data_IF_525231235619
#
_entry.id   IF_525231235619
#
_cell.length_a   1.000
_cell.length_b   1.000
_cell.length_c   1.000
_cell.angle_alpha   90.00
_cell.angle_beta   90.00
_cell.angle_gamma   90.00
#
_symmetry.space_group_name_H-M   'P 1'
#
loop_
_entity.id
_entity.type
_entity.pdbx_description
1 polymer ?
#
# COMPACT_ATOMS: atom_id res chain seq x y z
N UNK A 1 0.88 -9.50 -29.23
CA UNK A 1 0.73 -8.25 -29.08
C UNK A 1 -0.75 -7.96 -28.67
N UNK A 2 -0.71 -7.35 -27.41
CA UNK A 2 -2.26 -7.62 -26.86
C UNK A 2 -2.84 -6.38 -27.30
N UNK A 3 -4.16 -6.73 -27.52
CA UNK A 3 -5.05 -5.94 -28.25
C UNK A 3 -5.87 -4.52 -27.32
N UNK A 4 -5.35 -4.29 -26.04
CA UNK A 4 -5.87 -3.34 -25.01
C UNK A 4 -5.02 -2.35 -24.77
N UNK A 5 -3.99 -2.20 -25.49
CA UNK A 5 -2.77 -0.71 -25.99
C UNK A 5 -3.88 0.22 -25.33
N UNK A 6 -4.90 0.46 -25.28
CA UNK A 6 -5.75 1.82 -24.99
C UNK A 6 -5.57 2.40 -23.99
N UNK A 7 -4.47 3.61 -24.31
CA UNK A 7 -4.66 4.60 -23.50
C UNK A 7 -5.93 5.22 -22.98
N UNK A 8 -6.81 5.59 -22.13
CA UNK A 8 -7.87 5.94 -21.53
C UNK A 8 -8.00 7.17 -22.04
N UNK A 9 -8.76 7.86 -22.91
CA UNK A 9 -9.22 9.41 -23.35
C UNK A 9 -9.10 10.00 -21.75
N UNK A 10 -9.05 11.29 -22.06
CA UNK A 10 -9.76 12.18 -20.74
C UNK A 10 -11.38 11.82 -20.32
N UNK A 11 -11.09 11.53 -19.13
CA UNK A 11 -12.43 11.34 -18.43
C UNK A 11 -12.59 12.36 -17.32
N UNK A 12 -14.04 12.24 -16.80
CA UNK A 12 -14.50 13.47 -15.70
C UNK A 12 -13.76 12.81 -14.22
N UNK A 13 -12.93 13.66 -13.49
CA UNK A 13 -12.39 14.00 -12.73
C UNK A 13 -10.43 13.36 -12.50
N UNK A 14 -10.31 13.44 -14.09
CA UNK A 14 -8.84 13.05 -14.23
C UNK A 14 -8.15 14.03 -13.98
N UNK A 15 -7.93 14.85 -14.58
CA UNK A 15 -7.25 16.84 -13.96
C UNK A 15 -6.69 15.96 -12.65
N UNK A 16 -7.19 15.14 -11.31
CA UNK A 16 -7.15 15.28 -9.95
C UNK A 16 -5.63 13.98 -10.09
N UNK A 17 -5.22 13.94 -11.02
CA UNK A 17 -4.13 12.35 -11.53
C UNK A 17 -2.77 13.39 -11.56
N UNK A 18 -2.93 14.77 -11.91
CA UNK A 18 -1.71 15.49 -12.49
C UNK A 18 -0.98 15.75 -11.46
N UNK A 19 0.20 15.24 -11.23
CA UNK A 19 1.38 15.33 -9.89
C UNK A 19 0.64 13.89 -9.05
N UNK A 20 -0.19 13.50 -9.05
CA UNK A 20 -0.77 12.51 -8.30
C UNK A 20 0.70 11.01 -7.92
N UNK A 21 0.15 10.29 -6.67
CA UNK A 21 1.44 8.70 -6.96
C UNK A 21 0.33 8.24 -6.41
N UNK A 22 0.24 6.91 -7.09
CA UNK A 22 -1.21 5.87 -6.06
C UNK A 22 0.20 4.58 -5.90
N UNK A 23 0.30 4.79 -4.16
CA UNK A 23 1.45 3.85 -3.64
C UNK A 23 1.14 2.48 -3.70
N UNK A 24 -0.33 2.48 -3.94
CA UNK A 24 -0.46 0.97 -3.72
C UNK A 24 -1.51 0.39 -4.70
N UNK A 25 -0.83 -0.39 -5.76
CA UNK A 25 -1.39 -1.14 -7.26
C UNK A 25 -0.94 -2.50 -7.16
N UNK A 26 -2.00 -3.32 -7.64
CA UNK A 26 -1.56 -4.74 -7.43
C UNK A 26 -1.66 -4.82 -9.52
N UNK A 27 -0.50 -4.68 -10.10
CA UNK A 27 -0.59 -5.19 -11.38
C UNK A 27 0.78 -5.95 -11.65
N UNK A 28 1.40 -6.59 -10.23
CA UNK A 28 2.38 -7.54 -10.74
C UNK A 28 1.72 -8.96 -11.40
N UNK A 29 2.48 -9.54 -11.93
CA UNK A 29 1.81 -11.45 -12.28
C UNK A 29 1.72 -12.28 -10.92
N UNK A 30 0.23 -12.46 -11.00
CA UNK A 30 -0.19 -13.01 -10.03
C UNK A 30 -1.24 -14.26 -10.04
N UNK A 31 -0.77 -15.31 -9.56
CA UNK A 31 -2.08 -16.51 -9.20
C UNK A 31 -3.02 -16.20 -10.00
N UNK A 32 -4.27 -15.08 -9.65
CA UNK A 32 -4.94 -14.47 -9.60
C UNK A 32 -4.96 -13.91 -10.97
N UNK A 33 -6.47 -13.50 -11.62
CA UNK A 33 -6.10 -12.68 -12.94
C UNK A 33 -6.19 -11.39 -12.44
N UNK A 34 -5.39 -10.26 -13.17
CA UNK A 34 -5.16 -8.98 -12.99
C UNK A 34 -6.17 -8.18 -14.17
N UNK A 35 -6.03 -6.41 -13.52
CA UNK A 35 -7.29 -5.74 -14.82
C UNK A 35 -6.20 -4.97 -16.08
N UNK A 36 -4.85 -5.20 -15.82
CA UNK A 36 -3.94 -4.41 -16.36
C UNK A 36 -2.59 -5.03 -16.31
N UNK A 37 -1.73 -4.98 -16.74
CA UNK A 37 0.08 -5.79 -16.63
C UNK A 37 0.70 -4.45 -16.42
N UNK A 38 2.02 -4.62 -15.54
CA UNK A 38 2.68 -3.67 -15.05
C UNK A 38 2.74 -2.41 -15.95
N UNK A 39 2.95 -2.81 -17.16
CA UNK A 39 3.92 -1.64 -18.31
C UNK A 39 2.62 -1.01 -18.81
N UNK A 40 1.22 -1.70 -18.81
CA UNK A 40 0.20 -0.70 -19.17
C UNK A 40 -0.34 0.08 -17.63
N UNK A 41 -0.03 -0.19 -16.80
CA UNK A 41 -0.42 1.03 -16.13
C UNK A 41 0.63 1.82 -15.89
N UNK A 42 1.91 2.00 -16.23
CA UNK A 42 3.16 2.74 -16.43
C UNK A 42 2.84 3.91 -17.19
N UNK A 43 2.08 3.05 -19.09
CA UNK A 43 1.87 4.36 -19.67
C UNK A 43 0.56 4.75 -19.52
N UNK A 44 -0.74 4.51 -18.69
CA UNK A 44 -1.69 4.92 -18.35
C UNK A 44 -1.05 6.25 -17.00
N UNK A 45 -0.16 6.18 -16.32
CA UNK A 45 0.22 6.69 -15.00
C UNK A 45 0.83 8.04 -15.94
N UNK A 46 1.87 7.68 -17.05
CA UNK A 46 2.24 8.73 -17.58
C UNK A 46 1.20 9.56 -18.54
N UNK A 47 0.32 8.67 -18.98
CA UNK A 47 -1.02 9.60 -20.01
C UNK A 47 -1.71 10.59 -19.35
N UNK A 48 -1.75 10.69 -18.22
CA UNK A 48 -2.39 11.15 -16.78
C UNK A 48 -1.01 12.15 -16.02
N UNK A 49 -0.41 12.05 -16.62
CA UNK A 49 1.10 12.65 -15.70
C UNK A 49 1.45 12.81 -13.99
N UNK A 50 0.81 11.62 -13.75
CA UNK A 50 1.42 11.34 -12.55
C UNK A 50 2.84 11.30 -12.26
N UNK A 51 3.25 11.71 -10.69
CA UNK A 51 4.53 11.58 -10.60
C UNK A 51 5.27 10.02 -10.06
N UNK A 52 4.22 9.32 -9.71
CA UNK A 52 4.89 7.78 -9.08
C UNK A 52 3.70 6.74 -8.95
N UNK A 53 4.05 5.72 -9.26
CA UNK A 53 3.34 4.54 -8.73
C UNK A 53 4.26 3.52 -7.90
N UNK A 54 3.64 2.80 -6.83
CA UNK A 54 3.70 1.51 -6.18
C UNK A 54 3.83 0.38 -6.08
N UNK A 55 4.24 -0.59 -6.63
CA UNK A 55 4.09 -2.00 -6.77
C UNK A 55 3.99 -2.73 -5.39
N UNK A 56 2.64 -3.12 -5.40
CA UNK A 56 2.42 -4.13 -3.94
C UNK A 56 2.28 -5.66 -4.52
N UNK A 57 2.44 -6.32 -4.15
CA UNK A 57 2.07 -8.24 -4.08
C UNK A 57 2.14 -9.22 -3.82
N UNK A 58 1.52 -9.69 -2.95
CA UNK A 58 1.31 -10.59 -2.15
C UNK A 58 2.51 -12.08 -2.03
N UNK A 59 2.81 -11.91 -3.35
CA UNK A 59 3.32 -13.32 -3.44
C UNK A 59 5.06 -12.86 -4.11
N UNK A 60 5.30 -11.32 -4.26
CA UNK A 60 6.87 -11.35 -4.75
C UNK A 60 7.08 -10.42 -3.97
N UNK A 61 8.52 -9.86 -4.08
CA UNK A 61 8.92 -8.76 -4.38
C UNK A 61 8.73 -8.08 -5.23
N UNK A 62 8.55 -6.55 -5.15
CA UNK A 62 8.14 -6.21 -6.33
C UNK A 62 9.38 -5.38 -7.00
N UNK A 63 10.31 -4.66 -6.01
CA UNK A 63 11.13 -4.15 -5.94
C UNK A 63 12.30 -4.63 -7.61
N UNK A 64 12.45 -5.71 -7.70
CA UNK A 64 13.10 -5.87 -9.01
C UNK A 64 12.18 -5.76 -10.28
N UNK A 65 11.04 -5.64 -10.29
CA UNK A 65 10.13 -4.85 -11.43
C UNK A 65 10.22 -3.57 -11.18
N UNK A 66 10.12 -3.25 -9.88
CA UNK A 66 10.44 -1.35 -10.41
C UNK A 66 11.86 -0.98 -10.42
N UNK A 67 12.94 -1.83 -10.25
CA UNK A 67 14.03 -1.52 -10.84
C UNK A 67 14.47 -1.79 -12.27
N UNK A 68 13.61 -2.46 -12.80
CA UNK A 68 13.66 -3.10 -14.13
C UNK A 68 12.82 -2.18 -15.11
N UNK A 69 11.67 -1.39 -14.76
CA UNK A 69 10.85 -0.35 -15.45
C UNK A 69 12.05 0.88 -15.30
N UNK A 70 12.55 1.22 -14.62
CA UNK A 70 13.21 1.86 -14.06
C UNK A 70 14.44 2.78 -15.26
N UNK A 71 15.11 1.02 -15.00
CA UNK A 71 16.23 1.10 -15.95
C UNK A 71 16.00 0.71 -17.71
N UNK A 72 14.71 0.56 -17.98
CA UNK A 72 14.34 0.38 -19.54
C UNK A 72 13.55 1.67 -19.76
N UNK A 73 13.53 2.64 -18.42
CA UNK A 73 12.25 3.46 -19.10
C UNK A 73 13.03 5.01 -18.24
N UNK A 74 14.46 5.11 -18.18
CA UNK A 74 15.28 6.02 -17.96
C UNK A 74 14.66 7.34 -17.84
N UNK A 75 13.98 7.94 -19.06
CA UNK A 75 13.43 8.97 -19.95
C UNK A 75 12.34 9.74 -19.28
N UNK A 76 11.74 8.71 -18.92
CA UNK A 76 10.05 9.01 -18.39
C UNK A 76 10.01 9.95 -17.31
N UNK A 77 8.80 10.43 -17.04
CA UNK A 77 8.99 11.28 -15.80
C UNK A 77 7.91 10.86 -14.93
N UNK A 78 7.78 9.40 -14.62
CA UNK A 78 7.37 8.81 -13.91
C UNK A 78 8.20 8.27 -12.30
N UNK A 79 8.09 7.83 -11.58
CA UNK A 79 9.08 7.01 -10.44
C UNK A 79 8.01 5.80 -10.32
N UNK A 80 8.62 4.57 -10.17
CA UNK A 80 7.76 3.50 -10.52
C UNK A 80 8.92 2.95 -8.86
N UNK A 81 8.73 2.14 -8.09
CA UNK A 81 9.06 1.70 -6.45
C UNK A 81 8.21 0.55 -6.30
N UNK A 82 9.09 0.09 -5.84
CA UNK A 82 8.23 -1.45 -4.97
C UNK A 82 9.07 -1.49 -3.52
N UNK A 83 8.29 -3.23 -2.75
CA UNK A 83 8.97 -3.08 -1.73
C UNK A 83 8.67 -5.08 -1.42
N UNK A 84 8.39 -5.26 -0.60
CA UNK A 84 8.45 -6.68 0.04
C UNK A 84 7.16 -6.39 0.98
N UNK A 85 5.92 -7.29 0.83
CA UNK A 85 5.19 -7.68 1.58
C UNK A 85 5.62 -8.88 1.85
N UNK A 86 5.53 -9.47 3.56
CA UNK A 86 6.16 -10.21 4.22
C UNK A 86 5.30 -11.44 4.30
N UNK A 87 4.30 -11.67 3.20
CA UNK A 87 4.13 -12.76 3.27
C UNK A 87 4.62 -14.13 2.87
N UNK A 88 4.37 -15.39 3.60
CA UNK A 88 5.19 -16.48 2.90
C UNK A 88 5.50 -16.92 1.58
N UNK A 89 5.05 -16.43 1.16
CA UNK A 89 4.74 -16.73 -0.48
C UNK A 89 5.78 -15.69 -0.95
N UNK A 90 6.07 -14.71 -0.60
CA UNK A 90 7.07 -13.75 -0.57
C UNK A 90 8.51 -14.26 0.20
N UNK A 91 8.49 -15.37 1.10
CA UNK A 91 9.65 -15.51 1.48
C UNK A 91 9.57 -15.25 3.49
N UNK A 92 8.00 -15.09 3.74
CA UNK A 92 7.46 -14.92 4.72
C UNK A 92 8.37 -13.71 6.06
N UNK A 93 8.17 -13.53 7.19
CA UNK A 93 8.95 -12.48 8.17
C UNK A 93 9.90 -13.09 8.52
N UNK A 94 11.11 -12.07 7.63
CA UNK A 94 12.09 -12.80 7.33
C UNK A 94 13.54 -11.68 7.22
N UNK A 95 14.54 -11.83 8.45
CA UNK A 95 15.09 -10.03 8.03
C UNK A 95 15.74 -10.91 7.01
N UNK A 96 16.25 -12.25 6.78
CA UNK A 96 17.33 -12.32 5.34
C UNK A 96 16.21 -11.54 4.18
N UNK A 97 15.03 -12.08 4.02
CA UNK A 97 13.99 -11.65 2.35
C UNK A 97 14.30 -10.02 2.87
N UNK A 98 14.55 -9.74 4.13
CA UNK A 98 14.44 -7.34 3.85
C UNK A 98 15.64 -7.93 3.22
N UNK A 99 16.90 -8.03 3.90
CA UNK A 99 18.20 -7.61 3.27
C UNK A 99 18.37 -7.92 1.78
N UNK A 100 17.56 -8.95 1.23
CA UNK A 100 17.69 -9.38 -0.18
C UNK A 100 16.73 -7.78 -0.85
N UNK A 101 15.52 -8.18 -0.11
CA UNK A 101 15.01 -7.11 -0.88
C UNK A 101 15.62 -5.82 -1.18
N UNK A 102 15.85 -4.84 0.19
CA UNK A 102 16.75 -3.76 0.14
C UNK A 102 18.15 -3.64 -0.61
N UNK A 103 18.44 -4.59 -0.77
CA UNK A 103 20.18 -4.65 -1.94
C UNK A 103 19.07 -4.96 -3.14
N UNK A 104 17.87 -5.14 -3.42
CA UNK A 104 17.38 -5.66 -4.76
C UNK A 104 17.38 -4.60 -6.34
N UNK A 105 18.84 -4.31 -6.53
CA UNK A 105 18.72 -3.52 -7.29
C UNK A 105 19.66 -3.27 -8.80
N UNK A 106 20.14 -2.56 -9.52
CA UNK A 106 20.76 -2.54 -10.87
C UNK A 106 21.96 -1.57 -10.69
N UNK A 107 22.05 -1.30 -9.08
CA UNK A 107 23.29 -0.11 -9.03
C UNK A 107 22.25 1.28 -8.29
N UNK A 108 21.20 1.28 -8.35
CA UNK A 108 20.91 2.41 -7.79
C UNK A 108 20.03 2.14 -6.58
N UNK A 109 19.72 2.61 -5.41
CA UNK A 109 18.99 2.36 -3.82
C UNK A 109 18.19 2.64 -4.03
N UNK A 110 17.46 3.01 -4.86
CA UNK A 110 15.88 3.71 -5.29
C UNK A 110 14.67 2.64 -5.33
N UNK A 111 14.84 1.35 -5.66
CA UNK A 111 13.89 0.52 -5.99
C UNK A 111 12.74 -0.10 -4.93
N UNK A 112 13.98 -0.42 -4.32
CA UNK A 112 12.57 -0.72 -2.63
C UNK A 112 12.14 0.31 -1.52
N UNK A 113 10.91 0.30 -1.60
CA UNK A 113 10.62 2.04 -0.62
C UNK A 113 9.91 1.43 0.49
N UNK A 114 9.26 0.12 0.50
CA UNK A 114 8.61 -0.29 1.69
C UNK A 114 8.66 -1.69 2.24
N UNK A 115 8.77 -1.81 3.54
CA UNK A 115 8.55 -3.53 3.95
C UNK A 115 7.32 -3.57 4.57
N UNK A 116 6.78 -4.16 4.28
CA UNK A 116 5.32 -5.01 4.87
C UNK A 116 5.46 -5.74 6.09
N UNK A 117 4.69 -5.86 7.38
CA UNK A 117 3.79 -6.56 7.34
C UNK A 117 2.67 -7.40 6.49
N UNK A 118 2.82 -8.90 7.11
CA UNK A 118 1.81 -9.57 6.13
C UNK A 118 0.24 -8.87 6.02
N UNK A 119 -0.58 -9.14 4.92
CA UNK A 119 -1.88 -8.96 5.17
C UNK A 119 -2.83 -10.13 5.43
N UNK A 120 -2.64 -11.22 4.58
CA UNK A 120 -3.43 -12.59 5.29
C UNK A 120 -3.01 -13.50 6.47
N UNK A 121 -1.67 -13.13 6.32
CA UNK A 121 -1.01 -14.09 7.12
C UNK A 121 -0.33 -13.48 9.23
N UNK A 122 -1.89 -12.61 8.97
CA UNK A 122 -2.02 -11.66 10.78
C UNK A 122 -2.51 -12.60 11.28
N UNK A 123 -2.92 -12.35 12.91
CA UNK A 123 -3.48 -13.30 13.70
C UNK A 123 -5.10 -12.49 13.78
N UNK A 124 -5.33 -11.34 13.24
CA UNK A 124 -6.21 -10.43 13.33
C UNK A 124 -7.18 -10.58 11.77
N UNK A 125 -6.74 -11.04 10.64
CA UNK A 125 -6.78 -11.04 9.29
C UNK A 125 -7.63 -12.89 9.52
N UNK A 126 -6.64 -13.48 9.50
CA UNK A 126 -6.99 -15.11 9.76
C UNK A 126 -8.20 -15.28 10.53
N UNK A 127 -8.60 -14.45 11.75
CA UNK A 127 -9.86 -14.14 12.64
C UNK A 127 -10.99 -13.78 11.37
N UNK A 128 -10.34 -13.06 11.07
CA UNK A 128 -11.86 -12.68 10.26
C UNK A 128 -12.37 -13.36 9.28
N UNK A 129 -11.10 -13.87 8.68
CA UNK A 129 -11.48 -15.24 7.34
C UNK A 129 -12.30 -16.26 8.33
N UNK A 130 -12.27 -16.36 9.25
CA UNK A 130 -12.45 -17.84 9.97
C UNK A 130 -11.65 -19.37 9.54
N UNK A 131 -10.55 -18.68 9.53
CA UNK A 131 -9.12 -19.63 9.41
C UNK A 131 -9.24 -20.65 10.63
N UNK A 132 -8.62 -21.61 10.07
CA UNK A 132 -8.60 -22.75 11.26
C UNK A 132 -7.30 -22.70 12.22
N UNK A 133 -7.45 -23.17 13.30
CA UNK A 133 -6.66 -22.83 14.76
C UNK A 133 -5.26 -22.56 14.53
N UNK A 134 -4.95 -23.74 13.83
CA UNK A 134 -3.62 -23.86 13.47
C UNK A 134 -2.91 -22.77 12.69
N UNK A 135 -3.98 -22.54 11.86
CA UNK A 135 -3.25 -21.46 11.19
C UNK A 135 -3.59 -19.89 11.52
N UNK A 136 -4.57 -19.60 12.27
CA UNK A 136 -4.49 -18.30 13.22
C UNK A 136 -2.72 -18.50 14.57
N UNK A 137 -2.79 -19.55 14.82
CA UNK A 137 -1.80 -19.62 15.60
C UNK A 137 -0.19 -19.03 14.79
N UNK A 138 -0.20 -19.42 13.61
CA UNK A 138 1.14 -19.34 12.79
C UNK A 138 1.42 -18.50 11.80
N UNK A 139 0.27 -17.41 12.44
CA UNK A 139 0.52 -16.04 12.00
C UNK A 139 0.48 -15.01 12.88
N UNK A 140 1.13 -13.94 12.46
CA UNK A 140 1.93 -12.58 13.21
C UNK A 140 0.82 -11.90 13.87
N UNK A 141 1.32 -11.88 15.00
CA UNK A 141 0.26 -11.23 16.35
C UNK A 141 1.49 -10.44 17.14
N UNK A 142 1.30 -9.17 17.38
CA UNK A 142 2.22 -8.24 18.26
C UNK A 142 1.53 -8.07 20.00
N UNK A 143 1.95 -9.05 20.42
CA UNK A 143 1.48 -9.37 21.58
C UNK A 143 1.74 -8.05 22.80
N UNK A 144 1.38 -7.96 23.58
CA UNK A 144 1.56 -7.26 24.77
C UNK A 144 2.89 -7.80 25.74
N UNK A 145 3.99 -7.30 25.02
CA UNK A 145 5.17 -7.59 25.29
C UNK A 145 6.10 -6.67 25.97
N UNK A 146 6.70 -6.35 26.82
CA UNK A 146 8.01 -5.22 26.68
C UNK A 146 8.82 -5.49 25.54
N UNK A 147 8.91 -6.30 25.10
CA UNK A 147 9.89 -6.99 23.68
C UNK A 147 9.01 -7.36 22.60
N UNK A 148 9.95 -7.00 21.42
CA UNK A 148 9.02 -7.74 20.05
C UNK A 148 9.70 -9.69 20.06
N UNK A 149 9.58 -10.22 19.29
CA UNK A 149 10.02 -11.40 18.78
C UNK A 149 10.88 -11.48 17.87
N UNK A 150 11.83 -12.24 17.92
CA UNK A 150 12.49 -12.43 16.47
C UNK A 150 12.11 -12.95 15.25
N UNK A 151 11.86 -12.54 14.12
CA UNK A 151 13.42 -11.90 13.76
C UNK A 151 12.95 -10.20 13.79
N UNK A 152 11.56 -9.92 14.13
CA UNK A 152 11.04 -8.22 14.04
C UNK A 152 11.80 -6.80 14.69
N UNK A 153 12.83 -7.32 15.61
CA UNK A 153 13.48 -6.39 16.15
C UNK A 153 14.62 -5.86 14.76
N UNK A 154 15.52 -7.09 14.67
CA UNK A 154 16.63 -7.08 13.23
C UNK A 154 16.16 -6.43 12.06
N UNK A 155 14.57 -6.61 11.49
CA UNK A 155 13.97 -6.15 10.47
C UNK A 155 13.67 -5.08 10.74
N UNK A 156 13.08 -4.53 11.94
CA UNK A 156 13.14 -2.99 12.09
C UNK A 156 14.13 -2.40 12.47
N UNK A 157 15.49 -2.46 12.52
CA UNK A 157 16.84 -2.03 12.03
C UNK A 157 17.06 -1.60 11.11
N UNK A 158 17.02 -2.60 10.20
CA UNK A 158 17.00 -2.80 8.43
C UNK A 158 16.00 -1.74 8.14
N UNK A 159 14.97 -1.91 8.66
CA UNK A 159 14.03 -0.09 7.57
C UNK A 159 14.59 1.05 8.28
N UNK A 160 14.99 0.74 9.37
CA UNK A 160 15.45 2.46 10.30
C UNK A 160 16.45 3.01 9.36
N UNK A 161 17.83 1.66 9.16
CA UNK A 161 18.96 2.20 8.49
C UNK A 161 18.91 2.79 6.93
N UNK A 162 18.00 1.71 6.18
CA UNK A 162 17.80 1.93 4.98
C UNK A 162 16.33 3.29 4.55
N UNK A 163 16.15 3.19 6.00
CA UNK A 163 15.14 5.10 5.57
C UNK A 163 14.06 4.74 4.72
N UNK A 164 13.39 3.45 4.67
CA UNK A 164 12.00 3.03 4.11
C UNK A 164 10.89 2.71 4.71
N UNK A 165 10.04 2.90 4.08
CA UNK A 165 8.60 2.89 4.58
C UNK A 165 8.26 1.43 5.43
N UNK A 166 8.04 1.49 6.52
CA UNK A 166 7.13 0.61 7.45
C UNK A 166 6.07 0.59 7.15
N UNK A 167 5.26 -0.65 6.45
CA UNK A 167 3.79 -0.56 6.62
C UNK A 167 3.54 -1.47 7.51
N UNK A 168 2.73 -1.25 8.17
CA UNK A 168 2.00 -2.04 9.41
C UNK A 168 1.24 -3.19 8.38
N UNK A 169 0.78 -3.66 7.63
CA UNK A 169 -0.01 -4.85 7.22
C UNK A 169 -1.24 -4.71 7.78
N UNK A 170 -1.71 -5.51 7.82
CA UNK A 170 -3.06 -5.85 8.05
C UNK A 170 -3.34 -6.37 9.89
N UNK A 171 -2.68 -5.65 10.50
CA UNK A 171 -2.65 -5.91 11.85
C UNK A 171 -4.13 -5.30 12.43
N UNK A 172 -4.44 -5.53 13.72
CA UNK A 172 -5.35 -4.86 14.62
C UNK A 172 -5.21 -3.26 15.00
N UNK A 173 -5.57 -2.63 15.52
CA UNK A 173 -5.52 -1.21 15.76
C UNK A 173 -4.40 -1.08 16.90
N UNK A 174 -4.70 -2.08 17.86
CA UNK A 174 -3.99 -2.16 19.09
C UNK A 174 -2.22 -2.44 19.04
N UNK A 175 -2.60 -3.74 17.95
CA UNK A 175 -1.31 -4.65 17.18
C UNK A 175 -0.70 -3.38 16.80
N UNK A 176 -0.69 -2.52 15.90
CA UNK A 176 -0.20 -1.62 15.11
C UNK A 176 0.06 -0.45 15.58
N UNK A 177 -0.48 0.08 16.67
CA UNK A 177 -0.01 1.06 17.98
C UNK A 177 1.29 0.60 18.71
N UNK A 178 1.41 -0.82 18.71
CA UNK A 178 2.17 -1.48 19.76
C UNK A 178 3.41 -2.06 18.74
N UNK A 179 3.39 -2.14 17.53
CA UNK A 179 4.64 -2.31 16.54
C UNK A 179 4.97 -0.68 16.05
N UNK A 180 4.35 0.00 15.74
CA UNK A 180 4.35 1.49 15.52
C UNK A 180 5.91 2.20 17.04
N UNK A 181 4.97 1.59 18.21
CA UNK A 181 5.81 1.90 19.56
C UNK A 181 7.36 1.69 19.43
N UNK A 182 7.42 0.29 18.89
CA UNK A 182 8.93 -0.34 18.89
C UNK A 182 9.44 0.22 17.81
N UNK A 183 8.96 0.20 16.88
CA UNK A 183 9.24 0.55 15.49
C UNK A 183 10.01 2.14 15.37
N UNK A 184 9.55 3.04 16.37
CA UNK A 184 9.78 4.07 16.74
C UNK A 184 11.03 4.86 17.84
N UNK A 185 11.10 3.66 18.88
CA UNK A 185 12.04 3.28 19.71
C UNK A 185 13.45 2.84 19.23
N UNK A 186 13.36 2.59 17.55
CA UNK A 186 14.35 1.66 17.00
C UNK A 186 14.71 2.98 15.84
N UNK A 187 14.06 3.79 15.90
CA UNK A 187 14.50 4.83 14.74
C UNK A 187 13.89 4.44 13.40
N UNK A 188 12.75 3.61 13.47
CA UNK A 188 11.82 4.17 11.74
C UNK A 188 11.48 5.23 11.76
N UNK A 189 11.56 6.16 10.93
CA UNK A 189 11.06 7.34 10.85
C UNK A 189 10.21 7.30 9.83
N UNK A 190 9.84 6.61 8.73
CA UNK A 190 8.15 6.51 7.66
C UNK A 190 7.72 5.32 8.30
N UNK A 191 6.27 5.51 8.60
CA UNK A 191 5.67 4.10 8.50
C UNK A 191 3.99 4.94 7.84
N UNK A 192 3.67 3.90 7.72
CA UNK A 192 2.29 3.77 6.91
C UNK A 192 1.20 2.54 7.19
N UNK A 193 -0.01 3.21 7.84
CA UNK A 193 -0.57 2.03 8.62
C UNK A 193 -2.33 2.14 7.78
N UNK A 194 -2.34 0.93 6.84
CA UNK A 194 -3.40 0.40 6.90
C UNK A 194 -4.21 0.83 7.49
N UNK A 195 -5.45 1.42 7.54
CA UNK A 195 -6.44 2.39 8.68
C UNK A 195 -8.05 2.42 8.39
N UNK A 196 -8.06 1.36 7.16
CA UNK A 196 -9.53 1.48 6.86
C UNK A 196 -10.30 0.57 7.20
N UNK A 197 -10.17 -0.72 8.51
CA UNK A 197 -10.56 -0.80 9.27
C UNK A 197 -10.51 -0.59 10.30
N UNK A 198 -10.05 0.31 10.74
CA UNK A 198 -9.93 0.93 12.45
C UNK A 198 -11.10 1.79 12.46
N UNK A 199 -11.48 2.11 13.99
CA UNK A 199 -12.16 3.22 13.97
C UNK A 199 -11.65 4.35 14.46
N UNK A 200 -12.31 5.59 14.52
CA UNK A 200 -11.40 7.03 14.47
C UNK A 200 -10.68 7.26 16.16
N UNK A 201 -10.47 6.91 16.83
CA UNK A 201 -9.89 7.16 17.70
C UNK A 201 -8.23 6.37 17.77
N UNK A 202 -8.51 5.27 17.43
CA UNK A 202 -7.41 4.39 16.90
C UNK A 202 -6.25 5.42 15.62
N UNK A 203 -7.25 6.12 14.77
CA UNK A 203 -6.58 6.38 13.60
C UNK A 203 -5.96 7.90 14.58
N UNK A 204 -6.83 8.47 15.25
CA UNK A 204 -6.59 9.61 15.65
C UNK A 204 -4.79 9.32 17.04
N UNK A 205 -5.06 8.38 17.27
CA UNK A 205 -3.58 7.62 17.81
C UNK A 205 -2.55 7.48 16.74
N UNK A 206 -2.79 6.94 15.73
CA UNK A 206 -1.65 6.81 14.72
C UNK A 206 -1.20 7.96 14.25
N UNK A 207 -2.04 8.92 14.18
CA UNK A 207 -1.52 10.45 13.78
C UNK A 207 -0.68 11.41 14.37
N UNK A 208 -1.09 10.64 16.55
CA UNK A 208 -0.75 11.77 17.21
C UNK A 208 1.12 11.15 17.05
N UNK A 209 0.96 9.74 16.97
CA UNK A 209 2.83 9.00 16.69
C UNK A 209 3.50 9.69 15.43
N UNK A 210 2.78 10.53 14.56
CA UNK A 210 3.35 10.99 13.67
C UNK A 210 3.73 9.65 12.32
N UNK A 211 2.96 9.32 11.94
CA UNK A 211 2.64 8.46 11.25
C UNK A 211 1.58 8.52 9.78
N UNK A 212 1.64 8.36 9.18
CA UNK A 212 0.34 8.12 7.71
C UNK A 212 -0.62 7.16 8.02
N UNK A 213 -1.71 7.77 7.76
CA UNK A 213 -3.06 6.36 7.70
C UNK A 213 -3.30 6.37 6.06
N UNK A 214 -3.10 5.07 5.78
CA UNK A 214 -3.83 4.68 4.60
C UNK A 214 -5.18 4.51 4.35
N UNK A 215 -5.93 5.08 3.47
CA UNK A 215 -7.32 4.69 3.13
C UNK A 215 -7.26 4.47 1.51
N UNK A 216 -7.67 2.80 0.74
CA UNK A 216 -7.88 2.60 -0.34
C UNK A 216 -9.14 2.65 -0.97
N UNK A 217 -9.64 2.48 -1.60
CA UNK A 217 -10.69 2.30 -2.77
C UNK A 217 -11.14 1.11 -2.70
N UNK A 218 -10.42 0.12 -2.38
CA UNK A 218 -11.15 -1.44 -2.24
C UNK A 218 -12.00 -1.48 -1.32
N UNK A 219 -11.95 -0.42 -0.08
CA UNK A 219 -12.30 -0.58 1.37
C UNK A 219 -13.90 0.14 0.85
N UNK A 220 -14.40 0.83 -0.37
CA UNK A 220 -15.54 1.68 -0.36
C UNK A 220 -16.14 0.79 -2.00
N UNK A 221 -15.66 0.11 -2.37
CA UNK A 221 -16.17 -0.88 -3.32
C UNK A 221 -16.73 -2.15 -3.51
N UNK A 222 -17.47 -2.86 -4.29
CA UNK A 222 -17.95 -3.74 -4.05
C UNK A 222 -16.87 -4.70 -4.31
N UNK A 223 -15.62 -4.37 -4.69
CA UNK A 223 -14.89 -5.70 -4.51
C UNK A 223 -14.81 -5.97 -3.24
N UNK A 224 -15.17 -5.47 -2.18
CA UNK A 224 -15.32 -6.13 -0.97
C UNK A 224 -16.48 -7.65 -0.53
N UNK A 225 -17.58 -7.35 -1.88
CA UNK A 225 -18.35 -8.42 -1.38
C UNK A 225 -18.01 -9.25 -2.51
N UNK A 226 -16.70 -9.60 -3.30
CA UNK A 226 -16.51 -10.65 -4.10
C UNK A 226 -15.66 -11.51 -3.18
N UNK A 227 -16.12 -12.53 -2.81
CA UNK A 227 -15.31 -13.78 -2.31
C UNK A 227 -13.53 -14.04 -3.10
N UNK A 228 -12.61 -13.45 -2.73
CA UNK A 228 -11.24 -13.75 -3.65
C UNK A 228 -10.34 -14.49 -2.61
N UNK A 229 -9.37 -15.43 -3.20
CA UNK A 229 -8.01 -15.42 -2.61
C UNK A 229 -7.37 -14.31 -3.04
N UNK A 230 -6.24 -14.10 -1.96
CA UNK A 230 -5.50 -13.23 -2.01
C UNK A 230 -3.76 -14.14 -1.75
N UNK A 231 -4.54 -14.94 -1.12
CA UNK A 231 -2.96 -15.80 -0.81
C UNK A 231 -3.02 -17.21 -1.18
N UNK A 232 -4.11 -18.00 -1.15
CA UNK A 232 -4.32 -19.51 -1.53
C UNK A 232 -5.13 -19.65 -2.23
N UNK A 233 -6.32 -20.59 -1.92
CA UNK A 233 -7.67 -21.48 -2.37
C UNK A 233 -8.78 -21.20 -2.17
N UNK A 234 -8.57 -20.51 -0.17
CA UNK A 234 -9.94 -20.32 0.04
C UNK A 234 -9.77 -18.64 -0.24
N UNK A 235 -11.42 -18.50 -0.26
CA UNK A 235 -12.03 -17.13 -0.84
C UNK A 235 -12.44 -16.40 0.17
N UNK A 236 -12.21 -15.09 0.64
CA UNK A 236 -12.56 -14.69 2.14
C UNK A 236 -13.09 -12.92 1.29
N UNK A 237 -14.45 -12.89 1.77
CA UNK A 237 -14.77 -11.28 1.71
C UNK A 237 -13.93 -10.29 2.50
N UNK A 238 -14.36 -9.15 3.06
CA UNK A 238 -13.34 -7.73 3.22
C UNK A 238 -14.78 -6.87 3.40
N UNK A 239 -14.85 -6.09 4.97
CA UNK A 239 -15.81 -5.42 5.44
C UNK A 239 -15.98 -4.17 4.66
N UNK A 240 -16.94 -3.88 4.21
CA UNK A 240 -17.05 -2.26 3.44
C UNK A 240 -16.96 -1.69 4.58
N UNK A 241 -16.28 -0.26 3.83
CA UNK A 241 -16.63 0.82 4.82
C UNK A 241 -16.92 2.25 3.87
N UNK A 242 -18.52 2.01 5.05
CA UNK A 242 -19.56 3.06 3.99
C UNK A 242 -18.74 4.73 3.81
N UNK A 243 -18.92 5.47 2.72
CA UNK A 243 -18.18 6.57 2.24
C UNK A 243 -18.50 7.63 3.91
N UNK A 244 -19.07 7.83 4.63
CA UNK A 244 -19.62 8.48 5.51
C UNK A 244 -18.85 8.18 6.75
N UNK A 245 -18.35 7.09 6.97
CA UNK A 245 -17.03 6.71 7.80
C UNK A 245 -15.71 6.58 7.19
N UNK A 246 -15.45 6.84 5.96
CA UNK A 246 -14.54 6.92 5.32
C UNK A 246 -13.99 8.47 5.48
N UNK A 247 -14.88 9.21 5.11
CA UNK A 247 -14.90 10.70 5.67
C UNK A 247 -14.78 11.01 7.11
N UNK A 248 -14.81 10.48 8.35
CA UNK A 248 -14.59 10.49 9.29
C UNK A 248 -13.33 10.12 9.80
N UNK A 249 -12.82 8.98 9.03
CA UNK A 249 -11.83 8.30 9.50
C UNK A 249 -10.06 9.20 8.97
N UNK A 250 -10.61 9.73 7.56
CA UNK A 250 -9.63 10.57 7.21
C UNK A 250 -9.41 11.63 7.54
N UNK A 251 -10.75 12.45 8.63
CA UNK A 251 -11.22 13.62 9.04
C UNK A 251 -10.10 13.37 10.99
N UNK A 252 -10.46 12.48 11.60
CA UNK A 252 -9.74 11.94 12.50
C UNK A 252 -7.95 11.76 11.87
N UNK A 253 -7.76 11.38 10.81
CA UNK A 253 -6.09 11.12 10.78
C UNK A 253 -5.67 12.45 10.12
N UNK A 254 -6.52 13.78 9.65
CA UNK A 254 -6.11 14.95 9.42
C UNK A 254 -5.33 14.82 8.23
N UNK A 255 -5.36 16.06 7.18
CA UNK A 255 -5.14 15.95 5.47
C UNK A 255 -3.53 15.60 5.70
N UNK A 256 -2.65 15.82 6.17
CA UNK A 256 -1.38 16.19 6.24
C UNK A 256 -0.88 15.06 6.47
N UNK A 257 -1.54 13.71 7.68
CA UNK A 257 -1.11 12.18 7.69
C UNK A 257 -1.65 11.36 6.95
N UNK A 258 -2.38 11.74 5.97
CA UNK A 258 -3.34 10.37 5.24
C UNK A 258 -2.48 10.49 3.67
N UNK A 259 -2.96 8.86 3.29
CA UNK A 259 -2.18 8.83 2.13
C UNK A 259 -3.55 7.86 1.50
N UNK A 260 -4.25 8.43 0.16
CA UNK A 260 -5.44 8.14 -0.66
C UNK A 260 -4.58 7.07 -1.36
N UNK A 261 -5.38 5.80 -1.62
CA UNK A 261 -4.72 5.16 -2.76
C UNK A 261 -5.85 3.92 -3.51
N UNK A 262 -5.78 3.36 -4.62
CA UNK A 262 -6.33 2.77 -5.07
C UNK A 262 -6.32 1.54 -5.08
N UNK A 263 -5.41 0.78 -4.61
CA UNK A 263 -5.32 -0.88 -4.62
C UNK A 263 -5.59 -1.48 -5.61
N UNK A 264 -5.84 -0.66 -6.66
CA UNK A 264 -6.34 -1.68 -7.83
C UNK A 264 -5.34 -2.48 -8.44
N UNK A 265 -5.64 -2.92 -9.71
CA UNK A 265 -5.06 -4.08 -10.39
C UNK A 265 -5.60 -5.35 -10.27
N UNK A 266 -6.29 -5.51 -9.48
CA UNK A 266 -6.49 -6.81 -8.83
C UNK A 266 -8.10 -6.60 -10.28
N UNK A 267 -8.28 -8.10 -10.82
CA UNK A 267 -9.42 -8.64 -12.06
C UNK A 267 -10.43 -7.98 -11.48
N UNK A 268 -11.52 -7.96 -9.82
CA UNK A 268 -12.47 -6.83 -9.50
C UNK A 268 -12.22 -5.74 -9.39
N UNK A 269 -11.47 -4.65 -9.45
CA UNK A 269 -11.25 -3.27 -9.30
C UNK A 269 -11.14 -3.00 -10.82
N UNK A 270 -11.33 -1.42 -11.39
CA UNK A 270 -10.99 -1.63 -12.12
C UNK A 270 -9.46 -1.14 -12.42
N UNK A 271 -9.01 -1.00 -13.40
CA UNK A 271 -8.21 -0.20 -14.28
C UNK A 271 -7.58 1.06 -12.68
N UNK A 272 -5.97 0.85 -12.39
CA UNK A 272 -5.20 1.82 -11.50
C UNK A 272 -6.12 2.79 -11.65
N UNK A 273 -5.59 4.06 -12.81
CA UNK A 273 -6.34 5.40 -13.17
C UNK A 273 -7.93 5.72 -13.04
N UNK A 274 -8.52 4.74 -13.28
CA UNK A 274 -10.01 4.34 -13.29
C UNK A 274 -10.37 4.59 -11.61
N UNK A 275 -10.04 3.70 -11.39
CA UNK A 275 -10.08 3.30 -9.41
C UNK A 275 -9.85 4.53 -8.54
N UNK A 276 -8.52 4.92 -8.90
CA UNK A 276 -8.34 5.96 -8.41
C UNK A 276 -9.30 7.28 -8.15
N UNK A 277 -9.13 7.58 -9.77
CA UNK A 277 -10.02 9.01 -10.14
C UNK A 277 -11.76 8.40 -9.16
N UNK A 278 -11.89 7.26 -9.32
CA UNK A 278 -13.23 6.80 -8.89
C UNK A 278 -13.57 7.43 -7.29
N UNK A 279 -12.23 6.76 -6.55
CA UNK A 279 -12.45 7.22 -5.38
C UNK A 279 -12.26 8.87 -4.95
N UNK A 280 -11.13 9.38 -5.47
CA UNK A 280 -11.68 11.01 -5.39
C UNK A 280 -12.55 11.35 -5.34
N UNK A 281 -13.06 11.39 -6.27
CA UNK A 281 -14.01 11.77 -6.29
C UNK A 281 -15.46 11.66 -5.36
N UNK A 282 -15.35 10.05 -5.14
CA UNK A 282 -16.21 10.10 -3.53
C UNK A 282 -15.64 10.40 -2.63
N UNK A 283 -14.51 10.55 -2.32
CA UNK A 283 -13.99 11.61 -1.56
C UNK A 283 -14.60 13.14 -1.36
N UNK A 284 -14.22 13.85 -2.98
CA UNK A 284 -15.32 15.24 -2.87
C UNK A 284 -16.23 15.43 -2.47
N UNK A 285 -16.99 13.89 -3.26
CA UNK A 285 -18.45 14.35 -2.44
C UNK A 285 -18.71 14.58 -0.89
N UNK A 286 -18.03 13.94 -0.11
CA UNK A 286 -17.43 14.13 1.37
C UNK A 286 -17.37 15.32 1.88
N UNK A 287 -17.02 16.73 0.93
CA UNK A 287 -17.06 17.64 1.17
C UNK A 287 -15.60 17.76 1.33
N UNK A 288 -14.56 17.31 0.94
CA UNK A 288 -13.00 17.89 0.95
C UNK A 288 -12.75 18.44 -0.41
N UNK A 289 -12.03 19.34 -0.36
CA UNK A 289 -11.50 19.97 -1.79
C UNK A 289 -10.00 19.80 -2.39
N UNK A 290 -10.16 20.60 -3.65
CA UNK A 290 -9.28 19.53 -4.75
C UNK A 290 -7.51 19.57 -3.84
N UNK A 291 -7.63 20.73 -3.39
CA UNK A 291 -6.14 21.06 -2.42
C UNK A 291 -5.78 19.96 -1.85
N UNK A 292 -6.88 19.60 -0.61
CA UNK A 292 -6.71 19.43 0.45
C UNK A 292 -6.47 17.47 -0.23
N UNK A 293 -7.59 17.14 -0.86
CA UNK A 293 -7.57 15.76 -1.85
C UNK A 293 -5.47 15.80 -2.96
N UNK A 294 -5.46 16.86 -3.09
CA UNK A 294 -4.08 17.15 -3.95
C UNK A 294 -2.85 16.39 -2.62
N UNK A 295 -3.18 16.81 -1.44
CA UNK A 295 -2.23 16.90 -0.13
C UNK A 295 -2.03 15.48 -0.20
N UNK A 296 -3.36 14.92 -0.07
CA UNK A 296 -3.55 13.54 0.52
C UNK A 296 -3.04 11.92 -0.46
N UNK A 297 -2.72 12.55 -2.13
CA UNK A 297 -2.70 12.11 -3.40
C UNK A 297 -1.11 12.36 -3.74
N UNK A 298 -0.46 13.12 -2.94
CA UNK A 298 0.70 14.05 -3.80
C UNK A 298 1.63 14.46 -2.77
N UNK A 299 1.71 15.92 -2.17
CA UNK A 299 2.50 15.98 -0.91
C UNK A 299 2.70 14.76 -0.16
N UNK A 300 2.09 14.02 0.61
CA UNK A 300 2.02 13.24 1.34
C UNK A 300 2.64 11.94 0.92
N UNK A 301 2.14 11.32 -0.38
CA UNK A 301 2.62 10.12 -0.86
C UNK A 301 4.48 10.44 -1.10
N UNK A 302 4.84 11.52 -2.05
CA UNK A 302 6.02 11.74 -2.12
C UNK A 302 7.44 11.70 -1.14
N UNK A 303 6.47 12.64 -0.17
CA UNK A 303 7.32 12.83 1.21
C UNK A 303 7.60 11.34 1.99
N UNK A 304 6.88 10.54 1.94
CA UNK A 304 6.60 9.38 2.31
C UNK A 304 7.02 8.38 1.32
N UNK A 305 7.63 8.52 0.66
CA UNK A 305 8.59 7.40 -0.67
C UNK A 305 9.18 7.78 -1.10
N UNK A 306 9.90 9.31 -0.74
CA UNK A 306 11.04 9.76 -1.54
C UNK A 306 11.00 9.54 -2.96
N UNK A 307 9.69 10.43 -3.19
CA UNK A 307 9.71 10.14 -5.05
C UNK A 307 10.46 11.30 -5.67
N UNK A 308 11.40 10.76 -6.66
CA UNK A 308 12.24 11.21 -7.64
C UNK A 308 11.29 12.62 -8.33
N UNK A 309 11.61 13.93 -7.98
CA UNK A 309 11.53 14.70 -8.19
C UNK A 309 12.54 15.13 -9.67
N UNK A 310 12.48 14.96 -10.87
CA UNK A 310 12.93 15.61 -12.10
C UNK A 310 12.08 16.82 -12.16
N UNK A 311 13.38 17.55 -11.84
CA UNK A 311 12.88 19.12 -12.40
C UNK A 311 13.54 19.13 -14.04
#
# INVERSE_FOLDING_TARGET
MHLNNKIPEKFEGSYLLENAVDSHIHCCPHLNKRSIHIFEAVRHALAFKMKGIGLMDNFCNTSGYAALINKEMENIKLDVFGGLIMEPYAGGISAESVKIALSYNYGDNLNTRFISMPTHHTRYIAKLENRSENYIESCLHIPESKQLADPLPEILDLIAENDVVLNTGHLSGEEAIRLISFAKKRGVKRIMVPSSHYEEDIVGEITKLDCYSEFSFFFVSNATEVALTHIDEEKHKATPVNLNKMAKLIKAAGIKNTILSSDCGVSVLPIPVRGFVKFLLMIKQQGFDDSEIKDMISNNTMNLFKIKTND
#
